data_IF_119419573918
#
_entry.id   IF_119419573918
#
_cell.length_a   1.000
_cell.length_b   1.000
_cell.length_c   1.000
_cell.angle_alpha   90.00
_cell.angle_beta   90.00
_cell.angle_gamma   90.00
#
_symmetry.space_group_name_H-M   'P 1'
#
loop_
_entity.id
_entity.type
_entity.pdbx_description
1 polymer ?
#
# COMPACT_ATOMS: atom_id res chain seq x y z
N UNK A 1 19.34 5.30 -11.84
CA UNK A 1 18.50 6.42 -11.41
C UNK A 1 17.71 5.56 -11.26
N UNK A 2 17.58 4.34 -10.48
CA UNK A 2 16.15 3.16 -9.82
C UNK A 2 15.18 4.26 -9.34
N UNK A 3 13.98 4.55 -9.78
CA UNK A 3 12.94 5.38 -9.55
C UNK A 3 13.02 4.58 -7.87
N UNK A 4 13.04 4.71 -6.91
CA UNK A 4 12.15 4.46 -5.69
C UNK A 4 10.96 5.20 -5.75
N UNK A 5 10.16 5.17 -6.53
CA UNK A 5 8.56 5.80 -6.49
C UNK A 5 8.14 5.03 -7.38
N UNK A 6 7.38 4.08 -6.32
CA UNK A 6 6.30 2.79 -6.70
C UNK A 6 5.29 3.16 -7.18
N UNK A 7 4.80 2.65 -8.16
CA UNK A 7 3.42 3.78 -9.12
C UNK A 7 2.09 3.36 -8.31
N UNK A 8 1.61 3.88 -8.16
CA UNK A 8 0.89 3.62 -6.32
C UNK A 8 0.09 2.32 -7.04
N UNK A 9 0.11 1.57 -6.58
CA UNK A 9 -0.73 -0.10 -6.49
C UNK A 9 -2.31 0.84 -7.24
N UNK A 10 -2.46 -0.24 -8.38
CA UNK A 10 -3.85 -0.50 -8.62
C UNK A 10 -4.26 -1.60 -7.57
N UNK A 11 -5.56 -1.38 -6.65
CA UNK A 11 -6.35 -2.14 -5.46
C UNK A 11 -7.93 -2.03 -6.46
N UNK A 12 -8.19 -1.97 -7.83
CA UNK A 12 -9.26 -1.70 -8.31
C UNK A 12 -9.68 -3.51 -8.41
N UNK A 13 -8.84 -4.25 -8.59
CA UNK A 13 -9.38 -5.39 -8.70
C UNK A 13 -8.26 -6.51 -7.65
N UNK A 14 -7.25 -6.02 -6.87
CA UNK A 14 -6.54 -6.59 -6.01
C UNK A 14 -7.55 -7.69 -4.70
N UNK A 15 -8.33 -6.84 -4.36
CA UNK A 15 -9.08 -7.74 -3.27
C UNK A 15 -9.94 -8.56 -3.61
N UNK A 16 -9.95 -9.13 -4.70
CA UNK A 16 -10.87 -10.53 -5.70
C UNK A 16 -12.15 -9.93 -5.28
N UNK A 17 -13.20 -10.90 -4.81
CA UNK A 17 -14.76 -10.47 -4.67
C UNK A 17 -15.03 -9.61 -3.90
N UNK A 18 -13.93 -8.98 -2.89
CA UNK A 18 -14.14 -8.39 -1.63
C UNK A 18 -14.55 -6.79 -2.00
N UNK A 19 -15.64 -5.86 -1.75
CA UNK A 19 -16.16 -4.79 -1.89
C UNK A 19 -16.52 -3.92 -0.82
N UNK A 20 -15.99 -2.38 -0.63
CA UNK A 20 -14.86 -1.94 -1.47
C UNK A 20 -13.34 -1.79 -1.79
N UNK A 21 -12.63 -2.58 -2.06
CA UNK A 21 -11.23 -2.53 -2.05
C UNK A 21 -10.67 -1.27 -2.38
N UNK A 22 -10.04 -0.36 -1.29
CA UNK A 22 -9.47 0.79 -1.19
C UNK A 22 -7.91 0.63 -1.14
N UNK A 23 -6.95 1.77 -1.74
CA UNK A 23 -5.72 2.05 -1.37
C UNK A 23 -5.42 2.46 0.10
N UNK A 24 -4.35 2.05 0.78
CA UNK A 24 -4.31 3.07 2.42
C UNK A 24 -2.72 2.93 2.08
N UNK A 25 -2.57 3.79 2.75
CA UNK A 25 -1.09 4.54 3.35
C UNK A 25 -0.99 3.69 4.75
N UNK A 26 0.21 3.07 4.83
CA UNK A 26 0.75 2.38 5.92
C UNK A 26 2.11 3.24 6.43
N UNK A 27 2.00 3.69 7.57
CA UNK A 27 3.41 4.44 7.68
C UNK A 27 4.37 3.25 9.23
N UNK A 28 5.04 3.13 9.14
CA UNK A 28 5.67 2.38 10.31
C UNK A 28 6.23 3.80 11.25
N UNK A 29 6.12 2.88 12.47
CA UNK A 29 7.28 3.86 13.44
C UNK A 29 8.21 4.30 13.77
N UNK A 30 8.85 5.57 13.23
CA UNK A 30 10.01 5.58 13.15
C UNK A 30 10.68 7.05 13.74
N UNK A 31 11.85 6.69 14.42
CA UNK A 31 12.48 7.39 15.09
C UNK A 31 12.90 9.26 14.55
N UNK A 32 12.21 10.28 15.23
CA UNK A 32 11.70 11.35 14.98
C UNK A 32 13.00 12.24 13.70
N UNK A 33 14.10 11.27 13.86
CA UNK A 33 15.58 12.25 13.05
C UNK A 33 15.51 11.81 11.81
N UNK A 34 14.36 10.83 11.54
CA UNK A 34 14.42 10.64 10.15
C UNK A 34 12.93 9.73 9.36
N UNK A 35 13.50 10.16 8.39
CA UNK A 35 11.32 10.00 7.32
C UNK A 35 11.13 9.12 7.61
N UNK A 36 9.80 8.72 7.68
CA UNK A 36 9.71 6.97 8.20
C UNK A 36 9.08 6.70 6.77
N UNK A 37 9.28 5.13 6.87
CA UNK A 37 9.02 4.56 5.65
C UNK A 37 7.27 4.29 5.48
N UNK A 38 7.05 5.12 4.25
CA UNK A 38 5.81 4.90 3.85
C UNK A 38 5.15 3.89 2.87
N UNK A 39 4.37 2.72 3.30
CA UNK A 39 3.99 1.78 2.12
C UNK A 39 2.73 1.53 1.80
N UNK A 40 2.24 1.96 0.69
CA UNK A 40 0.98 1.73 0.41
C UNK A 40 0.35 0.18 -0.06
N UNK A 41 -0.80 0.23 0.55
CA UNK A 41 -1.69 -1.71 0.35
C UNK A 41 -3.05 -1.23 -0.07
N UNK A 42 -3.43 -2.54 -0.40
CA UNK A 42 -4.99 -2.79 -0.47
C UNK A 42 -5.44 -2.94 0.68
N UNK A 43 -6.56 -2.37 1.24
CA UNK A 43 -7.24 -2.90 2.46
C UNK A 43 -8.60 -3.20 1.80
N UNK A 44 -9.63 -3.98 2.01
CA UNK A 44 -10.67 -4.46 2.48
C UNK A 44 -11.35 -4.77 3.54
N UNK A 45 -12.43 -4.40 4.30
CA UNK A 45 -12.99 -4.59 5.55
C UNK A 45 -11.95 -5.04 6.65
N UNK A 46 -11.18 -4.04 6.80
CA UNK A 46 -10.26 -4.23 8.09
C UNK A 46 -9.10 -5.36 7.38
N UNK A 47 -8.84 -5.82 6.58
CA UNK A 47 -8.05 -6.77 6.23
C UNK A 47 -7.09 -6.21 4.58
N UNK A 48 -5.40 -6.45 4.71
CA UNK A 48 -4.96 -5.78 3.94
C UNK A 48 -4.94 -7.29 3.03
N UNK A 49 -4.21 -6.99 1.49
CA UNK A 49 -3.90 -8.02 0.20
C UNK A 49 -3.04 -7.39 0.16
N UNK A 50 -2.27 -8.47 -0.74
CA UNK A 50 -1.05 -8.30 -1.09
C UNK A 50 -1.01 -7.82 -2.61
N UNK A 51 -0.55 -7.21 -3.41
CA UNK A 51 -0.49 -6.32 -4.61
C UNK A 51 0.92 -6.69 -5.19
N UNK A 52 0.97 -7.78 -6.20
CA UNK A 52 1.65 -7.60 -7.14
C UNK A 52 2.29 -6.17 -7.76
N UNK A 53 3.97 -5.68 -7.29
CA UNK A 53 4.56 -4.45 -7.86
C UNK A 53 4.93 -5.34 -9.19
N UNK A 54 4.02 -4.92 -10.62
CA UNK A 54 4.42 -5.39 -11.75
C UNK A 54 6.08 -4.76 -12.55
#
# INVERSE_FOLDING_TARGET
>A
MYATGSRLPDCSHACGPCFPCKRVMVSFKCSVAESCPIVYRCMCRGRYYHVPSN
#
